data_IF_491798020960
#
_entry.id   IF_491798020960
#
_cell.length_a   1.000
_cell.length_b   1.000
_cell.length_c   1.000
_cell.angle_alpha   90.00
_cell.angle_beta   90.00
_cell.angle_gamma   90.00
#
_symmetry.space_group_name_H-M   'P 1'
#
loop_
_entity.id
_entity.type
_entity.pdbx_description
1 polymer ?
#
# COMPACT_ATOMS: atom_id res chain seq x y z
N UNK A 1 -1.43 -18.23 -23.48
CA UNK A 1 -2.48 -19.26 -23.93
C UNK A 1 -2.80 -20.23 -23.27
N UNK A 2 -1.94 -21.12 -22.41
CA UNK A 2 -2.15 -22.60 -21.83
C UNK A 2 -3.39 -22.04 -20.66
N UNK A 3 -3.99 -21.40 -20.42
CA UNK A 3 -4.28 -21.48 -19.23
C UNK A 3 -5.86 -20.93 -19.82
N UNK A 4 -6.34 -20.13 -20.79
CA UNK A 4 -7.38 -19.96 -21.79
C UNK A 4 -8.05 -21.90 -21.81
N UNK A 5 -9.58 -21.73 -21.18
CA UNK A 5 -10.14 -22.96 -21.71
C UNK A 5 -10.84 -23.08 -23.48
N UNK A 6 -10.74 -24.34 -23.09
CA UNK A 6 -10.64 -24.91 -24.86
C UNK A 6 -9.79 -25.70 -25.63
N UNK A 7 -10.23 -26.56 -26.63
CA UNK A 7 -8.97 -27.57 -26.88
C UNK A 7 -7.89 -26.66 -27.41
N UNK A 8 -7.10 -28.03 -27.81
CA UNK A 8 -5.62 -27.57 -29.01
C UNK A 8 -6.03 -28.09 -30.23
N UNK A 9 -7.27 -28.36 -30.87
CA UNK A 9 -7.67 -28.85 -32.03
C UNK A 9 -6.87 -27.69 -33.06
N UNK A 10 -6.25 -27.73 -33.85
CA UNK A 10 -6.20 -26.91 -35.07
C UNK A 10 -7.55 -26.59 -35.59
N UNK A 11 -7.81 -25.07 -35.93
CA UNK A 11 -9.30 -24.70 -36.10
C UNK A 11 -9.19 -25.31 -37.78
N UNK A 12 -8.51 -25.25 -38.65
CA UNK A 12 -8.45 -25.59 -40.14
C UNK A 12 -6.93 -26.28 -40.06
N UNK A 13 -7.26 -27.44 -41.28
CA UNK A 13 -5.86 -27.84 -42.10
C UNK A 13 -4.39 -26.69 -42.50
N UNK A 14 -3.48 -27.36 -42.82
CA UNK A 14 -2.54 -26.23 -42.93
C UNK A 14 -2.80 -25.37 -44.46
N UNK A 15 -2.80 -26.32 -45.51
CA UNK A 15 -3.25 -25.68 -46.98
C UNK A 15 -4.40 -26.32 -47.07
N UNK A 16 -4.79 -25.68 -48.44
CA UNK A 16 -5.69 -25.94 -48.90
C UNK A 16 -6.62 -25.16 -48.93
N UNK A 17 -7.06 -24.37 -47.79
CA UNK A 17 -8.04 -24.03 -47.40
C UNK A 17 -8.29 -21.99 -47.88
N UNK A 18 -7.44 -22.01 -48.56
CA UNK A 18 -7.31 -20.26 -49.31
C UNK A 18 -7.21 -19.26 -47.84
N UNK A 19 -7.22 -19.33 -46.34
CA UNK A 19 -6.57 -18.99 -45.17
C UNK A 19 -5.77 -18.93 -44.88
N UNK A 20 -5.66 -17.95 -44.42
CA UNK A 20 -4.35 -17.55 -43.12
C UNK A 20 -3.82 -18.53 -42.11
N UNK A 21 -2.84 -19.23 -42.07
CA UNK A 21 -2.20 -20.05 -41.03
C UNK A 21 -2.87 -19.80 -39.58
N UNK A 22 -3.59 -20.93 -38.63
CA UNK A 22 -3.25 -20.56 -37.80
C UNK A 22 -3.29 -21.99 -37.04
N UNK A 23 -2.69 -21.89 -35.87
CA UNK A 23 -2.69 -22.94 -34.90
C UNK A 23 -3.32 -23.47 -33.59
N UNK A 24 -4.01 -22.45 -33.32
CA UNK A 24 -5.29 -22.98 -31.83
C UNK A 24 -5.87 -22.09 -32.05
N UNK A 25 -7.00 -21.98 -31.83
CA UNK A 25 -7.85 -20.63 -31.58
C UNK A 25 -7.91 -19.84 -30.11
N UNK A 26 -6.88 -20.59 -29.50
CA UNK A 26 -6.24 -20.17 -27.87
C UNK A 26 -5.24 -19.33 -28.07
N UNK A 27 -4.95 -18.82 -29.35
CA UNK A 27 -3.74 -18.21 -29.54
C UNK A 27 -4.20 -16.37 -28.93
N UNK A 28 -3.33 -15.97 -28.65
CA UNK A 28 -3.02 -14.26 -28.57
C UNK A 28 -3.83 -13.26 -29.57
N UNK A 29 -3.41 -13.89 -30.75
CA UNK A 29 -3.74 -13.05 -32.28
C UNK A 29 -5.67 -13.50 -32.35
N UNK A 30 -6.10 -14.31 -31.97
CA UNK A 30 -8.05 -14.79 -31.51
C UNK A 30 -8.69 -13.84 -30.61
N UNK A 31 -9.46 -13.20 -31.03
CA UNK A 31 -10.25 -12.58 -30.00
C UNK A 31 -11.06 -13.69 -29.19
N UNK A 32 -10.54 -13.71 -27.59
CA UNK A 32 -10.77 -15.07 -26.79
C UNK A 32 -10.00 -15.66 -26.53
N UNK A 33 -8.74 -15.43 -27.24
CA UNK A 33 -7.75 -15.97 -27.11
C UNK A 33 -6.71 -15.75 -25.54
N UNK A 34 -5.86 -16.37 -25.52
CA UNK A 34 -4.94 -16.09 -24.21
C UNK A 34 -4.02 -14.69 -24.57
N UNK A 35 -3.87 -13.91 -23.13
CA UNK A 35 -2.99 -12.77 -23.15
C UNK A 35 -1.68 -13.11 -23.66
N UNK A 36 -1.12 -12.15 -24.01
CA UNK A 36 0.77 -13.14 -24.22
C UNK A 36 1.88 -12.31 -23.03
N UNK A 37 1.63 -11.05 -22.41
CA UNK A 37 2.21 -10.74 -21.30
C UNK A 37 1.38 -9.67 -20.16
N UNK A 38 0.57 -10.22 -19.80
CA UNK A 38 -1.00 -10.11 -19.21
C UNK A 38 0.09 -10.19 -17.61
N UNK A 39 -0.82 -8.97 -16.62
CA UNK A 39 -0.18 -9.33 -15.05
C UNK A 39 -0.16 -10.83 -14.76
N UNK A 40 0.57 -11.33 -13.69
CA UNK A 40 0.69 -12.52 -13.00
C UNK A 40 0.96 -12.28 -11.47
N UNK A 41 0.07 -12.97 -10.72
CA UNK A 41 0.78 -12.51 -9.62
C UNK A 41 2.14 -12.75 -8.70
N UNK A 42 2.82 -11.75 -8.31
CA UNK A 42 3.97 -11.37 -7.87
C UNK A 42 3.90 -11.18 -6.99
N UNK A 43 5.04 -10.83 -5.92
CA UNK A 43 5.44 -10.08 -5.16
C UNK A 43 6.24 -9.08 -5.59
N UNK A 44 5.93 -7.94 -4.82
CA UNK A 44 6.76 -6.58 -5.03
C UNK A 44 7.45 -5.97 -3.98
N UNK A 45 7.51 -7.22 -2.87
CA UNK A 45 8.76 -6.84 -1.82
C UNK A 45 10.36 -6.96 -2.22
N UNK A 46 10.92 -5.66 -2.30
CA UNK A 46 12.63 -5.23 -2.42
C UNK A 46 13.12 -5.48 -0.59
N UNK A 47 14.21 -6.09 -0.63
CA UNK A 47 15.02 -6.12 0.58
C UNK A 47 15.72 -4.74 0.83
N UNK A 48 15.47 -3.93 1.33
CA UNK A 48 16.53 -3.01 1.80
C UNK A 48 17.50 -3.23 3.64
N UNK A 49 18.51 -2.46 2.93
CA UNK A 49 19.57 -2.74 3.87
C UNK A 49 19.48 -2.41 5.07
N UNK A 50 19.99 -3.06 6.55
CA UNK A 50 19.14 -2.62 7.61
C UNK A 50 19.61 -1.04 7.93
N UNK A 51 20.74 -0.21 8.03
CA UNK A 51 21.78 0.55 7.83
C UNK A 51 20.79 1.77 7.04
N UNK A 52 20.36 1.47 5.63
CA UNK A 52 19.89 2.41 5.29
C UNK A 52 18.25 2.55 5.47
N UNK A 53 17.76 1.81 6.24
CA UNK A 53 16.48 1.70 6.63
C UNK A 53 16.40 2.78 8.30
N UNK A 54 17.67 2.40 8.89
CA UNK A 54 17.85 3.38 10.10
C UNK A 54 18.68 4.55 9.70
N UNK A 55 19.39 4.57 8.83
CA UNK A 55 19.48 6.08 8.33
C UNK A 55 18.01 6.73 7.61
N UNK A 56 17.56 6.52 7.19
CA UNK A 56 16.09 6.81 6.48
C UNK A 56 14.80 7.37 7.86
N UNK A 57 14.87 6.66 8.52
CA UNK A 57 14.21 6.92 10.32
C UNK A 57 15.23 8.46 10.76
N UNK A 58 16.26 8.26 10.84
CA UNK A 58 16.94 9.30 11.20
C UNK A 58 16.67 10.66 10.70
N UNK A 59 17.52 10.78 9.16
CA UNK A 59 16.98 11.55 8.62
C UNK A 59 15.62 11.96 8.63
N UNK A 60 13.86 10.96 8.54
CA UNK A 60 12.53 11.77 8.38
C UNK A 60 12.39 12.71 10.19
N UNK A 61 13.17 11.76 11.14
CA UNK A 61 13.14 12.84 12.51
C UNK A 61 14.00 13.70 13.19
N UNK A 62 15.18 13.56 11.67
CA UNK A 62 15.68 15.14 11.96
C UNK A 62 15.17 16.60 11.14
N UNK A 63 14.16 16.21 9.91
CA UNK A 63 13.53 16.92 9.31
C UNK A 63 12.61 17.37 9.89
N UNK A 64 11.86 16.60 10.39
CA UNK A 64 11.11 17.01 11.62
C UNK A 64 11.22 17.91 12.69
N UNK A 65 12.31 17.76 13.35
CA UNK A 65 13.44 18.74 14.51
C UNK A 65 13.57 20.03 13.70
N UNK A 66 14.20 20.05 12.38
CA UNK A 66 14.62 21.09 11.37
C UNK A 66 13.58 21.92 11.17
N UNK A 67 12.24 21.77 10.89
CA UNK A 67 11.09 21.87 10.28
C UNK A 67 10.26 22.49 11.83
N UNK A 68 10.76 22.18 13.15
CA UNK A 68 9.90 22.83 14.25
C UNK A 68 8.48 21.18 14.76
N UNK A 69 8.40 20.31 13.92
CA UNK A 69 7.22 19.75 13.59
C UNK A 69 6.81 18.46 14.68
N UNK A 70 8.64 18.15 15.36
CA UNK A 70 8.60 17.46 16.44
C UNK A 70 8.22 17.98 18.33
N UNK A 71 7.28 17.35 18.65
CA UNK A 71 7.02 18.19 19.88
C UNK A 71 7.69 16.16 20.94
N UNK A 72 8.25 16.19 22.11
CA UNK A 72 7.96 15.18 23.19
C UNK A 72 7.47 15.64 24.27
N UNK A 73 6.18 14.77 25.29
CA UNK A 73 5.55 14.57 25.70
C UNK A 73 6.40 13.91 26.74
N UNK A 74 6.20 13.73 28.12
CA UNK A 74 6.63 13.31 29.18
C UNK A 74 6.19 12.36 29.31
N UNK A 75 4.65 12.30 29.36
CA UNK A 75 3.59 11.10 29.79
C UNK A 75 2.22 11.48 28.67
N UNK A 76 1.37 10.62 28.28
CA UNK A 76 0.54 11.09 27.46
C UNK A 76 -0.71 9.55 27.83
N UNK A 77 -0.43 9.61 29.23
CA UNK A 77 -2.06 8.40 29.08
C UNK A 77 -3.72 9.05 29.48
N UNK A 78 -4.25 8.36 28.56
CA UNK A 78 -5.74 8.60 29.32
C UNK A 78 -6.21 7.51 29.95
N UNK A 79 -7.50 7.81 31.02
CA UNK A 79 -8.08 6.84 32.00
C UNK A 79 -8.94 5.94 31.08
N UNK A 80 -9.88 6.72 30.24
CA UNK A 80 -10.92 6.12 29.18
C UNK A 80 -10.20 6.44 27.77
N UNK A 81 -10.59 5.49 27.22
CA UNK A 81 -10.92 5.89 25.29
C UNK A 81 -11.69 7.39 24.55
N UNK A 82 -11.44 8.55 24.76
CA UNK A 82 -11.94 9.55 24.74
C UNK A 82 -11.64 10.42 23.25
N UNK A 83 -12.02 10.34 22.29
CA UNK A 83 -11.54 11.11 21.28
C UNK A 83 -11.53 12.90 21.57
N UNK A 84 -12.21 13.54 22.61
CA UNK A 84 -12.50 14.50 22.54
C UNK A 84 -10.90 14.89 23.73
N UNK A 85 -10.67 14.33 24.55
CA UNK A 85 -9.48 14.13 25.26
C UNK A 85 -7.99 14.02 24.09
N UNK A 86 -8.09 13.45 22.97
CA UNK A 86 -6.88 13.57 22.07
C UNK A 86 -6.91 14.60 21.15
N UNK A 87 -8.50 15.15 21.41
CA UNK A 87 -8.53 16.62 20.59
C UNK A 87 -8.46 17.98 20.77
N UNK A 88 -8.38 17.50 22.29
CA UNK A 88 -7.98 19.25 23.01
C UNK A 88 -6.11 19.23 23.27
N UNK A 89 -5.63 18.06 22.76
CA UNK A 89 -4.25 18.04 23.22
C UNK A 89 -3.56 18.25 22.17
N UNK A 90 -4.32 18.05 20.83
CA UNK A 90 -3.91 18.43 19.40
C UNK A 90 -3.87 20.40 19.58
N UNK A 91 -5.55 20.44 19.76
CA UNK A 91 -5.67 21.79 19.84
C UNK A 91 -5.11 22.78 20.71
N UNK A 92 -4.06 21.97 21.90
CA UNK A 92 -3.22 22.75 22.70
C UNK A 92 -2.19 22.76 22.11
N UNK A 93 -1.59 21.95 21.08
CA UNK A 93 -0.25 22.17 20.13
C UNK A 93 -0.35 23.55 19.31
N UNK A 94 -1.34 23.87 18.85
CA UNK A 94 -1.59 24.63 17.55
C UNK A 94 -1.58 24.64 16.44
N UNK A 95 -1.42 22.76 16.30
CA UNK A 95 -0.97 22.41 14.72
C UNK A 95 -1.98 22.60 13.72
N UNK A 96 -3.45 22.58 13.62
CA UNK A 96 -4.35 23.08 12.66
C UNK A 96 -4.67 22.00 12.19
N UNK A 97 -5.29 22.03 10.98
CA UNK A 97 -5.40 21.02 9.95
C UNK A 97 -3.92 20.00 9.79
N UNK A 98 -3.10 19.63 10.50
CA UNK A 98 -1.82 19.19 9.74
C UNK A 98 -1.71 17.90 10.45
N UNK A 99 -1.63 16.90 9.90
CA UNK A 99 -1.43 15.54 10.33
C UNK A 99 -0.75 14.96 11.19
N UNK A 100 -1.06 14.77 12.23
CA UNK A 100 0.01 14.08 13.36
C UNK A 100 -0.19 12.81 13.46
N UNK A 101 1.09 12.04 14.20
CA UNK A 101 1.62 10.90 14.12
C UNK A 101 2.08 11.18 16.07
N UNK A 102 1.01 10.59 16.85
CA UNK A 102 1.33 9.94 18.16
C UNK A 102 2.46 8.78 17.83
N UNK A 103 3.50 8.97 18.89
CA UNK A 103 4.16 7.57 19.21
C UNK A 103 4.28 7.69 20.41
N UNK A 104 3.73 6.28 20.97
CA UNK A 104 3.71 6.03 22.57
C UNK A 104 4.04 4.21 22.31
N UNK A 105 4.81 3.64 23.52
CA UNK A 105 4.62 2.49 23.75
C UNK A 105 3.98 1.21 23.79
N UNK A 106 2.68 1.94 22.76
CA UNK A 106 1.20 0.82 22.56
C UNK A 106 0.14 1.13 23.39
N UNK A 107 0.42 2.60 24.00
CA UNK A 107 -1.28 2.83 24.80
C UNK A 107 -2.29 2.69 24.14
N UNK A 108 -3.16 1.30 24.30
CA UNK A 108 -4.42 1.18 23.52
C UNK A 108 -5.35 2.52 23.52
N UNK A 109 -5.64 3.14 24.77
CA UNK A 109 -6.30 4.37 25.42
C UNK A 109 -6.36 5.03 24.17
N UNK A 110 -4.81 5.66 23.99
CA UNK A 110 -4.40 6.33 23.15
C UNK A 110 -5.04 6.37 21.98
N UNK A 111 -4.47 4.92 21.07
CA UNK A 111 -4.80 4.52 19.83
C UNK A 111 -6.45 4.11 19.34
N UNK A 112 -6.94 4.47 20.35
CA UNK A 112 -8.61 3.85 20.12
C UNK A 112 -9.22 5.04 19.89
N UNK A 113 -8.36 6.39 21.10
CA UNK A 113 -9.12 7.84 20.89
C UNK A 113 -8.45 8.48 19.90
N UNK A 114 -7.24 8.34 19.09
CA UNK A 114 -7.15 9.02 17.77
C UNK A 114 -7.41 8.33 16.71
N UNK A 115 -7.96 7.19 16.35
CA UNK A 115 -8.15 6.34 15.48
C UNK A 115 -9.82 7.01 14.65
N UNK A 116 -10.45 7.42 15.65
CA UNK A 116 -10.98 8.09 14.59
C UNK A 116 -11.59 9.46 14.22
N UNK A 117 -10.02 10.14 14.61
CA UNK A 117 -9.86 11.63 13.91
C UNK A 117 -9.14 11.54 12.25
N UNK A 118 -9.06 12.49 11.48
CA UNK A 118 -8.97 12.36 10.11
C UNK A 118 -7.60 13.27 10.51
N UNK A 119 -6.65 12.04 9.51
CA UNK A 119 -4.95 13.61 9.71
C UNK A 119 -4.70 12.50 11.02
N UNK A 120 -4.88 12.22 11.74
CA UNK A 120 -4.28 11.67 12.89
C UNK A 120 -4.35 10.63 13.11
N UNK A 121 -3.12 9.59 13.68
CA UNK A 121 -2.51 8.64 13.37
C UNK A 121 -1.93 7.99 15.18
N UNK A 122 -1.72 7.04 15.45
CA UNK A 122 -1.32 6.77 16.91
C UNK A 122 -0.83 4.86 16.89
#
# INVERSE_FOLDING_TARGET
RGMVRGGGRKPWKQKGTGRARSGSSRSPIWIGGGTTFGPQPRSYYKAMPRKARRLAVKSALSDKVNNSELYVLEEITLAAPKTKEVLNIINSFNVGDAKVLFITEGDVNVERSARNIQGVKA
#
